data_IF_251104277872
#
_entry.id   IF_251104277872
#
_cell.length_a   1.000
_cell.length_b   1.000
_cell.length_c   1.000
_cell.angle_alpha   90.00
_cell.angle_beta   90.00
_cell.angle_gamma   90.00
#
_symmetry.space_group_name_H-M   'P 1'
#
loop_
_entity.id
_entity.type
_entity.pdbx_description
1 polymer ?
#
# COMPACT_ATOMS: atom_id res chain seq x y z
N UNK A 1 16.65 34.13 25.58
CA UNK A 1 17.88 32.90 26.00
C UNK A 1 16.95 31.98 26.52
N UNK A 2 17.41 30.98 25.66
CA UNK A 2 17.94 29.67 24.99
C UNK A 2 17.51 28.65 26.15
N UNK A 3 16.81 27.59 25.72
CA UNK A 3 17.42 26.54 26.34
C UNK A 3 16.38 25.35 25.62
N UNK A 4 16.57 25.02 24.15
CA UNK A 4 15.73 24.47 23.11
C UNK A 4 16.27 23.76 22.55
N UNK A 5 17.49 23.11 22.56
CA UNK A 5 18.30 21.41 22.18
C UNK A 5 18.28 20.40 22.55
N UNK A 6 18.34 19.55 23.91
CA UNK A 6 18.53 18.85 24.07
C UNK A 6 16.92 17.67 23.73
N UNK A 7 15.84 18.43 23.83
CA UNK A 7 14.67 17.38 23.94
C UNK A 7 14.45 16.88 22.44
N UNK A 8 14.79 17.33 21.51
CA UNK A 8 14.51 16.68 19.59
C UNK A 8 15.42 15.96 19.77
N UNK A 9 16.50 15.86 20.28
CA UNK A 9 17.54 14.95 19.91
C UNK A 9 17.55 13.67 20.90
N UNK A 10 16.64 13.25 22.06
CA UNK A 10 15.86 12.36 22.78
C UNK A 10 15.03 11.78 21.99
N UNK A 11 14.07 12.59 21.83
CA UNK A 11 12.74 12.25 20.98
C UNK A 11 13.05 11.52 19.59
N UNK A 12 14.15 12.39 18.87
CA UNK A 12 13.93 11.20 17.59
C UNK A 12 14.78 9.82 17.93
N UNK A 13 15.91 9.98 18.89
CA UNK A 13 16.89 8.44 19.11
C UNK A 13 15.67 7.84 20.15
N UNK A 14 14.88 7.90 20.53
CA UNK A 14 13.52 7.45 21.39
C UNK A 14 12.76 6.48 20.08
N UNK A 15 12.19 7.29 19.55
CA UNK A 15 11.37 7.22 18.00
C UNK A 15 12.56 6.38 17.42
N UNK A 16 13.58 6.22 16.97
CA UNK A 16 14.33 5.37 16.19
C UNK A 16 14.76 3.93 16.94
N UNK A 17 14.63 4.35 18.07
CA UNK A 17 15.33 2.87 18.97
C UNK A 17 13.66 2.25 19.07
N UNK A 18 12.80 2.38 19.40
CA UNK A 18 11.44 2.14 19.35
C UNK A 18 10.98 1.45 17.79
N UNK A 19 11.44 1.89 16.66
CA UNK A 19 10.72 1.93 15.66
C UNK A 19 11.77 0.37 15.20
N UNK A 20 13.51 0.43 15.36
CA UNK A 20 14.16 -0.05 14.87
C UNK A 20 14.32 -2.05 15.93
N UNK A 21 13.66 -1.43 17.29
CA UNK A 21 14.37 -2.55 18.29
C UNK A 21 13.54 -4.12 17.98
N UNK A 22 12.29 -3.68 17.36
CA UNK A 22 10.73 -4.69 17.38
C UNK A 22 11.20 -5.72 15.70
N UNK A 23 11.83 -6.34 15.72
CA UNK A 23 11.39 -7.54 14.43
C UNK A 23 11.36 -7.27 12.67
N UNK A 24 13.13 -6.58 12.38
CA UNK A 24 13.46 -6.94 11.26
C UNK A 24 12.29 -7.66 10.02
N UNK A 25 12.56 -8.65 10.48
CA UNK A 25 12.35 -9.75 9.50
C UNK A 25 11.17 -10.21 9.53
N UNK A 26 9.98 -10.04 10.10
CA UNK A 26 8.58 -10.89 10.05
C UNK A 26 7.39 -9.89 10.10
N UNK A 27 7.75 -8.23 9.84
CA UNK A 27 6.33 -7.49 9.87
C UNK A 27 6.13 -6.96 8.31
N UNK A 28 7.41 -7.04 7.56
CA UNK A 28 6.60 -7.25 6.27
C UNK A 28 6.27 -8.09 5.42
N UNK A 29 6.08 -9.25 5.94
CA UNK A 29 5.41 -10.32 5.07
C UNK A 29 4.69 -10.69 5.59
N UNK A 30 4.57 -10.64 6.78
CA UNK A 30 3.93 -10.95 8.09
C UNK A 30 1.64 -9.67 7.53
N UNK A 31 2.11 -8.60 7.81
CA UNK A 31 1.31 -7.17 7.09
C UNK A 31 0.64 -7.59 5.75
N UNK A 32 1.44 -8.11 4.66
CA UNK A 32 1.42 -8.09 3.12
C UNK A 32 0.69 -9.22 3.49
N UNK A 33 0.75 -10.49 3.60
CA UNK A 33 0.37 -11.93 3.93
C UNK A 33 -1.28 -11.85 4.45
N UNK A 34 -1.26 -10.83 5.51
CA UNK A 34 -2.99 -10.98 6.22
C UNK A 34 -3.95 -10.53 5.55
N UNK A 35 -3.58 -8.91 4.48
CA UNK A 35 -4.14 -8.46 3.83
C UNK A 35 -4.32 -9.00 2.66
N UNK A 36 -3.44 -9.85 2.01
CA UNK A 36 -3.60 -10.46 1.23
C UNK A 36 -4.83 -11.75 0.71
N UNK A 37 -4.78 -12.32 2.59
CA UNK A 37 -5.43 -13.51 2.56
C UNK A 37 -7.20 -13.15 2.56
N UNK A 38 -7.56 -11.64 3.28
CA UNK A 38 -8.88 -11.14 3.30
C UNK A 38 -9.33 -11.09 2.31
N UNK A 39 -8.35 -9.91 1.39
CA UNK A 39 -8.26 -9.11 0.53
C UNK A 39 -9.04 -10.17 -0.69
N UNK A 40 -8.50 -11.63 -0.78
CA UNK A 40 -8.85 -12.42 -1.61
C UNK A 40 -9.80 -13.34 -1.24
N UNK A 41 -10.36 -13.46 0.32
CA UNK A 41 -11.64 -13.96 0.73
C UNK A 41 -12.97 -12.78 0.51
N UNK A 42 -12.36 -11.66 0.32
CA UNK A 42 -13.28 -10.62 0.00
C UNK A 42 -13.83 -10.29 -1.05
N UNK A 43 -13.07 -10.57 -2.66
CA UNK A 43 -13.15 -10.81 -3.57
C UNK A 43 -14.00 -11.93 -4.09
N UNK A 44 -13.70 -13.19 -3.02
CA UNK A 44 -14.71 -14.36 -3.27
C UNK A 44 -15.98 -14.11 -2.82
N UNK A 45 -16.02 -13.28 -2.12
CA UNK A 45 -17.58 -13.26 -1.24
C UNK A 45 -18.09 -12.14 -2.49
N UNK A 46 -18.15 -11.86 -3.61
CA UNK A 46 -19.10 -11.23 -4.44
C UNK A 46 -19.17 -12.60 -5.52
N UNK A 47 -18.10 -13.65 -5.51
CA UNK A 47 -18.87 -15.19 -6.27
C UNK A 47 -17.02 -15.71 -6.59
N UNK A 48 -17.68 -16.92 -7.59
CA UNK A 48 -16.75 -17.70 -7.94
C UNK A 48 -15.71 -16.69 -8.93
N UNK A 49 -14.57 -17.25 -8.80
CA UNK A 49 -13.28 -16.19 -9.87
C UNK A 49 -12.29 -17.29 -9.86
N UNK A 50 -11.29 -17.11 -11.35
CA UNK A 50 -10.17 -17.17 -11.79
C UNK A 50 -9.27 -16.64 -10.76
N UNK A 51 -8.08 -17.34 -10.40
CA UNK A 51 -6.13 -16.71 -9.98
C UNK A 51 -6.76 -15.27 -10.69
N UNK A 52 -6.50 -15.54 -12.03
CA UNK A 52 -6.04 -14.35 -12.95
C UNK A 52 -7.10 -13.41 -12.56
N UNK A 53 -8.58 -13.82 -12.98
CA UNK A 53 -9.50 -12.35 -12.32
C UNK A 53 -9.35 -11.44 -11.36
N UNK A 54 -9.17 -12.38 -9.83
CA UNK A 54 -8.47 -11.77 -8.61
C UNK A 54 -7.69 -11.31 -8.93
N UNK A 55 -6.18 -11.44 -9.79
CA UNK A 55 -4.92 -10.57 -9.75
C UNK A 55 -5.60 -8.87 -10.86
N UNK A 56 -6.78 -8.92 -11.30
CA UNK A 56 -7.12 -8.20 -12.19
C UNK A 56 -7.78 -6.87 -10.84
N UNK A 57 -8.17 -7.57 -10.02
CA UNK A 57 -9.28 -6.48 -9.18
C UNK A 57 -8.49 -5.98 -7.71
N UNK A 58 -6.84 -6.11 -7.55
CA UNK A 58 -6.32 -5.00 -7.09
C UNK A 58 -5.86 -4.29 -7.75
N UNK A 59 -5.78 -2.89 -7.36
CA UNK A 59 -5.05 -1.73 -7.67
C UNK A 59 -3.91 -1.55 -7.21
N UNK A 60 -3.04 -1.06 -8.06
CA UNK A 60 -1.75 -0.61 -7.76
C UNK A 60 -1.64 0.17 -6.74
N UNK A 61 -0.98 1.10 -5.31
CA UNK A 61 0.41 -0.19 -5.62
C UNK A 61 0.02 -1.59 -4.59
N UNK A 62 -1.21 -1.95 -4.36
CA UNK A 62 -0.89 -2.99 -3.47
C UNK A 62 -1.71 -4.33 -4.58
N UNK A 63 -0.80 -4.13 -5.60
CA UNK A 63 -1.68 -5.57 -6.62
C UNK A 63 -0.48 -6.68 -6.35
N UNK A 64 -0.57 -7.47 -5.58
CA UNK A 64 0.07 -8.78 -5.89
C UNK A 64 0.41 -9.16 -7.06
N UNK A 65 1.68 -9.86 -7.34
CA UNK A 65 2.14 -10.66 -8.12
C UNK A 65 0.76 -12.21 -8.33
N UNK A 66 1.04 -12.28 -9.33
CA UNK A 66 0.24 -13.48 -9.95
C UNK A 66 0.70 -15.06 -9.01
N UNK A 67 1.80 -15.39 -8.53
CA UNK A 67 2.56 -16.41 -8.23
C UNK A 67 2.09 -15.78 -6.50
N UNK A 68 1.97 -14.48 -6.14
CA UNK A 68 1.80 -14.79 -4.78
C UNK A 68 0.35 -15.30 -4.55
N UNK A 69 -0.45 -14.56 -5.37
CA UNK A 69 -2.42 -14.82 -5.30
C UNK A 69 -1.96 -16.08 -5.27
N UNK A 70 -1.96 -17.47 -6.26
CA UNK A 70 -1.60 -18.89 -6.47
C UNK A 70 -1.00 -19.35 -5.46
N UNK A 71 -0.23 -19.20 -4.90
CA UNK A 71 0.05 -19.75 -3.62
C UNK A 71 -0.17 -19.33 -2.17
N UNK A 72 -1.16 -18.12 -2.06
CA UNK A 72 -2.14 -17.77 -1.41
C UNK A 72 -3.47 -18.54 -1.08
N UNK A 73 -4.12 -18.74 -2.55
CA UNK A 73 -4.88 -19.61 -3.40
C UNK A 73 -4.82 -20.81 -2.45
N UNK A 74 -3.66 -21.51 -2.54
CA UNK A 74 -3.81 -22.98 -2.39
C UNK A 74 -3.22 -23.39 -1.05
N UNK A 75 -3.22 -22.33 -0.06
CA UNK A 75 -3.25 -21.96 1.28
C UNK A 75 -4.34 -22.08 1.50
N UNK A 76 -4.97 -21.32 1.48
CA UNK A 76 -6.51 -20.89 1.56
C UNK A 76 -7.53 -22.16 1.37
N UNK A 77 -7.53 -23.01 0.10
CA UNK A 77 -7.93 -24.11 -0.23
C UNK A 77 -7.61 -25.24 0.89
N UNK A 78 -6.20 -25.39 0.90
CA UNK A 78 -5.91 -26.58 2.00
C UNK A 78 -6.16 -26.21 4.01
N UNK A 79 -6.62 -25.05 4.08
CA UNK A 79 -7.01 -24.26 5.40
C UNK A 79 -8.55 -24.57 5.01
N UNK A 80 -9.57 -24.90 3.72
CA UNK A 80 -10.29 -24.94 3.98
C UNK A 80 -11.29 -23.65 3.53
N UNK A 81 -10.90 -22.58 3.74
CA UNK A 81 -11.57 -21.44 3.82
C UNK A 81 -12.11 -21.21 2.45
N UNK A 82 -11.51 -21.56 1.24
CA UNK A 82 -12.23 -21.97 -0.09
C UNK A 82 -12.13 -23.12 -0.90
N UNK A 83 -12.90 -23.60 -2.02
CA UNK A 83 -13.03 -24.39 -2.78
C UNK A 83 -12.38 -24.37 -4.00
N UNK A 84 -11.55 -25.17 -4.86
CA UNK A 84 -11.48 -24.92 -6.14
C UNK A 84 -12.00 -26.04 -6.89
N UNK A 85 -12.27 -25.12 -8.07
CA UNK A 85 -13.11 -26.50 -9.15
C UNK A 85 -12.57 -26.20 -10.23
N UNK A 86 -11.93 -26.95 -11.24
CA UNK A 86 -11.35 -27.56 -12.13
C UNK A 86 -13.09 -27.70 -13.22
N UNK A 87 -12.49 -26.02 -14.35
CA UNK A 87 -13.65 -26.24 -15.13
C UNK A 87 -13.22 -26.18 -16.69
N UNK A 88 -13.67 -27.27 -17.33
CA UNK A 88 -12.89 -27.60 -18.83
C UNK A 88 -13.84 -26.83 -19.87
N UNK A 89 -12.63 -26.21 -20.53
CA UNK A 89 -13.15 -26.10 -21.58
C UNK A 89 -13.22 -25.93 -22.99
N UNK A 90 -14.44 -26.43 -24.19
CA UNK A 90 -14.33 -27.04 -25.12
C UNK A 90 -13.00 -26.87 -26.14
N UNK A 91 -11.86 -25.64 -26.07
CA UNK A 91 -11.31 -26.03 -26.90
C UNK A 91 -9.96 -25.11 -26.20
N UNK A 92 -9.78 -24.83 -24.96
CA UNK A 92 -9.37 -23.74 -24.30
C UNK A 92 -8.41 -25.12 -23.01
N UNK A 93 -7.49 -24.84 -22.58
CA UNK A 93 -6.80 -25.46 -21.34
C UNK A 93 -7.99 -25.07 -19.95
N UNK A 94 -8.43 -25.94 -19.35
CA UNK A 94 -9.12 -26.00 -18.36
C UNK A 94 -8.72 -24.72 -17.25
N UNK A 95 -9.66 -24.60 -16.59
CA UNK A 95 -9.18 -23.21 -15.46
C UNK A 95 -9.54 -23.64 -14.64
N UNK A 96 -9.13 -23.12 -13.37
CA UNK A 96 -9.60 -22.90 -11.58
C UNK A 96 -10.01 -22.39 -10.99
N UNK A 97 -11.51 -22.65 -11.01
CA UNK A 97 -12.49 -21.50 -10.00
C UNK A 97 -12.22 -21.57 -8.92
N UNK A 98 -12.47 -20.79 -8.08
CA UNK A 98 -12.43 -20.19 -6.67
C UNK A 98 -13.38 -19.99 -6.21
N UNK A 99 -13.80 -20.70 -4.77
CA UNK A 99 -15.12 -19.88 -4.30
C UNK A 99 -14.81 -20.16 -3.00
N UNK A 100 -15.24 -19.15 -2.29
CA UNK A 100 -15.58 -18.91 -0.66
C UNK A 100 -16.64 -19.92 0.20
N UNK A 101 -15.90 -20.82 0.36
CA UNK A 101 -16.43 -21.73 2.08
C UNK A 101 -17.50 -20.75 3.10
N UNK A 102 -18.58 -21.22 3.38
CA UNK A 102 -18.87 -20.71 4.91
C UNK A 102 -17.95 -20.46 6.09
N UNK A 103 -16.81 -21.36 6.11
CA UNK A 103 -15.36 -21.05 7.08
C UNK A 103 -14.73 -19.82 6.70
N UNK A 104 -14.37 -19.51 4.93
CA UNK A 104 -14.53 -18.45 4.88
C UNK A 104 -15.09 -17.01 4.41
N UNK A 105 -16.40 -17.19 4.61
CA UNK A 105 -17.49 -15.95 5.21
C UNK A 105 -17.53 -15.99 6.38
N UNK A 106 -17.29 -16.80 7.58
CA UNK A 106 -17.24 -16.44 8.91
C UNK A 106 -15.89 -15.98 9.29
N UNK A 107 -14.34 -16.42 8.68
CA UNK A 107 -13.42 -15.43 9.07
C UNK A 107 -12.90 -14.30 8.25
N UNK A 108 -13.60 -13.68 6.79
CA UNK A 108 -13.54 -12.86 6.99
C UNK A 108 -14.63 -11.79 7.87
N UNK A 109 -15.74 -12.59 8.00
CA UNK A 109 -16.36 -11.60 8.92
C UNK A 109 -16.04 -11.46 10.76
N UNK A 110 -15.43 -12.25 10.68
CA UNK A 110 -14.53 -11.93 12.28
C UNK A 110 -13.71 -10.80 12.05
N UNK A 111 -12.58 -11.54 10.90
CA UNK A 111 -11.73 -10.16 10.97
C UNK A 111 -11.94 -8.73 10.67
N UNK A 112 -13.25 -8.71 9.89
CA UNK A 112 -14.36 -7.30 9.54
C UNK A 112 -14.44 -6.85 10.74
N UNK A 113 -14.87 -7.13 11.79
CA UNK A 113 -15.22 -7.00 13.01
C UNK A 113 -13.75 -6.55 14.03
N UNK A 114 -12.50 -7.00 13.82
CA UNK A 114 -11.45 -6.49 14.39
C UNK A 114 -11.16 -5.08 14.25
N UNK A 115 -10.54 -4.22 15.01
CA UNK A 115 -9.97 -2.88 15.29
C UNK A 115 -8.55 -3.29 13.88
N UNK A 116 -8.61 -2.49 13.11
CA UNK A 116 -7.28 -2.33 12.19
C UNK A 116 -6.24 -2.17 13.22
N UNK A 117 -4.75 -2.44 13.04
CA UNK A 117 -3.61 -1.79 13.95
C UNK A 117 -3.44 -0.52 12.73
N UNK A 118 -3.04 -0.31 13.69
CA UNK A 118 -2.24 1.40 13.43
C UNK A 118 -0.44 1.01 12.98
N UNK A 119 -0.45 0.99 11.22
CA UNK A 119 1.26 0.71 11.09
C UNK A 119 2.02 2.20 10.61
N UNK A 120 2.37 2.23 11.13
CA UNK A 120 3.29 3.35 10.62
C UNK A 120 4.28 2.69 9.31
N UNK A 121 4.44 3.30 8.21
CA UNK A 121 5.16 2.99 6.89
C UNK A 121 6.66 3.59 6.54
N UNK A 122 7.00 2.41 6.90
CA UNK A 122 8.92 2.73 6.71
C UNK A 122 9.44 3.10 5.22
N UNK A 123 9.40 4.07 5.14
CA UNK A 123 9.59 5.07 3.81
C UNK A 123 11.23 5.21 3.25
N UNK A 124 11.79 4.42 2.20
CA UNK A 124 13.06 4.33 2.39
C UNK A 124 13.70 5.86 1.54
N UNK A 125 12.65 6.98 1.22
CA UNK A 125 12.20 8.55 0.55
C UNK A 125 12.54 9.01 2.31
N UNK A 126 11.98 9.19 3.09
CA UNK A 126 12.09 9.40 4.61
C UNK A 126 13.84 9.21 5.20
N UNK A 127 14.04 8.47 4.96
CA UNK A 127 15.40 7.51 5.59
C UNK A 127 16.51 8.30 4.85
N UNK A 128 16.21 8.89 3.25
CA UNK A 128 17.09 9.33 2.59
C UNK A 128 17.34 10.60 2.68
N UNK A 129 16.55 11.61 2.69
CA UNK A 129 15.74 12.82 2.82
C UNK A 129 16.76 13.51 4.46
N UNK A 130 16.34 12.12 5.51
CA UNK A 130 17.12 12.53 6.57
C UNK A 130 18.45 12.60 7.10
N UNK A 131 19.43 11.36 5.94
CA UNK A 131 20.77 11.95 5.79
C UNK A 131 21.10 12.47 5.00
N UNK A 132 20.51 13.32 3.87
CA UNK A 132 20.11 14.05 2.59
C UNK A 132 21.57 15.15 2.72
N UNK A 133 21.90 15.42 3.77
CA UNK A 133 23.56 16.24 3.83
C UNK A 133 24.44 15.24 3.59
N UNK A 134 24.59 14.16 3.16
CA UNK A 134 25.77 12.96 3.45
C UNK A 134 25.69 12.99 1.68
N UNK A 135 25.14 13.44 1.08
CA UNK A 135 25.17 13.10 -0.71
C UNK A 135 25.41 14.84 -1.19
N UNK A 136 25.78 14.84 -2.31
CA UNK A 136 25.40 16.38 -3.70
C UNK A 136 23.94 16.65 -3.25
N UNK A 137 23.56 17.85 -3.19
CA UNK A 137 22.51 18.32 -3.35
C UNK A 137 21.93 18.18 -4.11
N UNK A 138 22.30 18.55 -5.70
CA UNK A 138 21.69 17.70 -6.90
C UNK A 138 21.04 16.76 -7.00
N UNK A 139 21.86 15.51 -6.48
CA UNK A 139 21.66 14.09 -6.71
C UNK A 139 20.07 14.04 -5.53
N UNK A 140 20.20 14.56 -4.11
CA UNK A 140 18.64 14.31 -3.47
C UNK A 140 17.80 15.02 -4.82
N UNK A 141 17.96 16.02 -5.35
CA UNK A 141 17.09 16.84 -5.73
C UNK A 141 16.38 15.85 -6.68
N UNK A 142 17.42 15.46 -7.46
CA UNK A 142 17.34 14.47 -9.11
C UNK A 142 16.72 12.69 -8.67
N UNK A 143 16.86 13.06 -6.97
CA UNK A 143 16.04 11.37 -6.67
C UNK A 143 14.87 11.37 -6.04
N UNK A 144 14.48 13.03 -5.66
CA UNK A 144 12.86 13.18 -5.10
C UNK A 144 12.29 13.75 -6.60
N UNK A 145 13.13 14.46 -7.37
CA UNK A 145 12.07 14.50 -8.84
C UNK A 145 11.60 12.77 -9.41
N UNK A 146 12.65 12.60 -9.18
CA UNK A 146 12.44 10.76 -10.07
C UNK A 146 10.98 10.32 -9.33
N UNK A 147 11.43 9.76 -7.73
CA UNK A 147 10.12 9.87 -7.04
C UNK A 147 9.13 10.38 -7.16
N UNK A 148 9.09 11.78 -7.34
CA UNK A 148 7.74 12.50 -7.75
C UNK A 148 7.05 12.06 -9.32
N UNK A 149 8.09 11.97 -10.38
CA UNK A 149 7.23 11.76 -11.62
C UNK A 149 6.88 10.37 -11.25
N UNK A 150 7.20 9.11 -10.86
CA UNK A 150 6.87 7.93 -10.76
C UNK A 150 5.02 8.33 -9.58
N UNK A 151 5.54 8.97 -9.03
CA UNK A 151 3.91 9.03 -8.06
C UNK A 151 3.01 9.50 -8.27
N UNK A 152 3.43 10.97 -9.96
CA UNK A 152 2.75 11.31 -10.53
C UNK A 152 1.70 10.68 -11.51
N UNK A 153 2.53 9.42 -12.24
CA UNK A 153 2.10 8.26 -12.93
C UNK A 153 1.57 7.74 -11.85
N UNK A 154 1.28 7.30 -10.93
CA UNK A 154 0.31 6.49 -9.90
C UNK A 154 -0.24 6.82 -10.00
N UNK A 155 -0.93 8.57 -9.28
CA UNK A 155 -2.00 8.82 -8.98
C UNK A 155 -2.71 9.24 -10.42
N UNK A 156 -2.40 9.81 -12.04
CA UNK A 156 -3.48 9.69 -12.86
C UNK A 156 -3.44 8.14 -13.19
N UNK A 157 -2.99 7.13 -13.17
CA UNK A 157 -3.01 6.16 -13.21
C UNK A 157 -4.69 5.23 -12.23
N UNK A 158 -4.82 5.74 -10.62
CA UNK A 158 -5.21 4.81 -9.96
C UNK A 158 -6.77 6.25 -10.54
N UNK A 159 -6.70 7.10 -10.55
CA UNK A 159 -7.48 8.12 -11.39
C UNK A 159 -9.03 7.87 -12.04
N UNK A 160 -7.38 7.12 -12.88
CA UNK A 160 -8.48 6.82 -14.62
C UNK A 160 -9.20 5.50 -14.55
N UNK A 161 -8.54 4.54 -12.98
CA UNK A 161 -8.77 3.56 -13.05
C UNK A 161 -9.99 3.00 -12.15
N UNK A 162 -9.52 3.79 -10.99
CA UNK A 162 -10.84 3.32 -9.99
C UNK A 162 -11.80 3.63 -10.03
N UNK A 163 -12.23 4.80 -10.17
CA UNK A 163 -13.59 5.51 -10.79
C UNK A 163 -14.56 4.75 -11.43
N UNK A 164 -13.98 4.64 -12.70
CA UNK A 164 -14.76 3.91 -13.53
C UNK A 164 -14.95 1.94 -13.26
N UNK A 165 -14.24 1.84 -12.22
CA UNK A 165 -14.44 0.01 -11.92
C UNK A 165 -15.78 0.27 -11.02
N UNK A 166 -15.38 1.57 -10.32
CA UNK A 166 -16.62 1.09 -9.05
C UNK A 166 -18.05 1.52 -10.01
N UNK A 167 -17.99 2.28 -10.62
CA UNK A 167 -18.98 2.51 -12.31
C UNK A 167 -19.30 1.60 -12.30
N UNK A 168 -18.22 0.55 -13.13
CA UNK A 168 -18.61 -0.45 -14.00
C UNK A 168 -19.21 -2.28 -13.28
N UNK A 169 -19.51 -1.82 -11.54
CA UNK A 169 -19.45 -3.11 -11.20
C UNK A 169 -18.54 -4.02 -10.94
N UNK A 170 -17.24 -3.77 -11.76
CA UNK A 170 -16.44 -4.51 -12.22
C UNK A 170 -15.98 -5.65 -10.90
N UNK A 171 -16.38 -5.35 -9.42
CA UNK A 171 -15.99 -5.95 -8.20
C UNK A 171 -17.33 -7.05 -7.98
N UNK A 172 -18.13 -6.79 -9.11
CA UNK A 172 -19.19 -7.85 -9.15
C UNK A 172 -20.03 -7.53 -8.04
N UNK A 173 -20.64 -6.47 -7.16
CA UNK A 173 -21.14 -6.20 -6.12
C UNK A 173 -22.20 -5.11 -6.52
N UNK A 174 -23.93 -4.82 -6.71
CA UNK A 174 -24.61 -3.72 -7.30
C UNK A 174 -25.21 -3.14 -6.21
N UNK A 175 -24.49 -3.30 -4.89
CA UNK A 175 -25.20 -3.08 -3.55
C UNK A 175 -24.54 -1.63 -2.99
N UNK A 176 -25.40 -0.69 -3.11
CA UNK A 176 -25.18 0.74 -2.95
C UNK A 176 -23.85 0.93 -1.60
N UNK A 177 -24.08 0.46 -1.08
CA UNK A 177 -23.35 -0.05 0.71
C UNK A 177 -21.74 -0.07 -0.06
N UNK A 178 -21.99 -0.99 -0.74
CA UNK A 178 -20.39 -2.21 -0.77
C UNK A 178 -19.64 -1.04 -2.14
N UNK A 179 -20.44 0.11 -3.01
CA UNK A 179 -20.30 0.89 -3.40
C UNK A 179 -19.25 2.23 -2.86
N UNK A 180 -20.28 2.54 -1.41
CA UNK A 180 -19.78 3.36 -0.97
C UNK A 180 -18.52 3.03 -0.17
N UNK A 181 -18.05 1.92 0.67
CA UNK A 181 -16.83 2.15 1.06
C UNK A 181 -15.84 1.68 0.58
N UNK A 182 -16.32 1.48 -0.89
CA UNK A 182 -15.03 0.96 -2.11
C UNK A 182 -14.64 2.81 -2.56
N UNK A 183 -15.31 3.29 -2.62
CA UNK A 183 -15.39 4.87 -2.82
C UNK A 183 -14.48 5.70 -1.87
N UNK A 184 -14.73 5.19 -0.63
CA UNK A 184 -14.01 5.78 0.86
C UNK A 184 -12.51 4.90 0.68
N UNK A 185 -11.81 4.00 0.15
CA UNK A 185 -10.97 3.62 -0.33
C UNK A 185 -10.24 4.36 -1.28
N UNK A 186 -10.73 4.69 -2.40
CA UNK A 186 -10.33 5.50 -3.60
C UNK A 186 -10.33 6.74 -2.91
N UNK A 187 -10.81 7.70 -2.30
CA UNK A 187 -10.88 8.85 -2.20
C UNK A 187 -9.64 8.98 -0.70
N UNK A 188 -9.41 7.84 0.14
CA UNK A 188 -8.23 7.52 1.35
C UNK A 188 -7.28 7.65 0.85
N UNK A 189 -6.99 6.87 -0.68
CA UNK A 189 -6.07 6.35 -1.34
C UNK A 189 -4.99 7.67 -2.11
N UNK A 190 -6.15 8.20 -2.26
CA UNK A 190 -6.41 9.66 -3.58
C UNK A 190 -5.22 10.75 -2.69
N UNK A 191 -5.97 11.17 -1.56
CA UNK A 191 -5.93 12.14 -0.68
C UNK A 191 -4.08 11.89 -0.06
N UNK A 192 -4.31 10.44 0.24
CA UNK A 192 -2.82 10.09 0.96
C UNK A 192 -1.47 10.40 -0.50
N UNK A 193 -2.01 10.08 -1.69
CA UNK A 193 -0.70 10.14 -2.47
C UNK A 193 -0.80 12.17 -3.06
N UNK A 194 -1.98 12.69 -3.45
CA UNK A 194 -1.74 13.84 -3.73
C UNK A 194 -1.10 14.35 -2.05
N UNK A 195 -1.18 14.35 -1.26
CA UNK A 195 -0.70 15.05 -0.13
C UNK A 195 0.65 14.88 -0.33
N UNK A 196 1.41 13.36 -0.33
CA UNK A 196 2.55 12.93 -0.64
C UNK A 196 3.12 13.62 -1.76
N UNK A 197 2.54 13.93 -2.90
CA UNK A 197 2.98 14.47 -4.38
C UNK A 197 3.50 16.28 -3.88
N UNK A 198 2.33 16.55 -3.39
CA UNK A 198 2.33 18.47 -2.87
C UNK A 198 3.73 18.05 -1.96
N UNK A 199 3.98 17.42 -1.30
CA UNK A 199 5.01 17.63 -0.19
C UNK A 199 6.49 17.11 -0.47
N UNK A 200 6.03 16.45 -2.04
CA UNK A 200 7.51 15.89 -2.60
C UNK A 200 8.18 17.15 -3.80
N UNK A 201 7.16 17.69 -4.01
CA UNK A 201 7.41 19.33 -4.69
C UNK A 201 7.90 20.29 -3.74
N UNK A 202 7.14 20.42 -2.95
CA UNK A 202 8.02 21.76 -1.98
C UNK A 202 9.09 21.12 -1.39
N UNK A 203 9.16 19.95 -0.99
CA UNK A 203 10.90 19.63 -0.76
C UNK A 203 12.05 20.07 -1.60
N UNK A 204 11.67 19.57 -3.20
CA UNK A 204 12.64 19.88 -4.54
C UNK A 204 12.29 21.66 -4.38
N UNK A 205 11.30 22.49 -4.32
CA UNK A 205 11.46 24.08 -3.99
C UNK A 205 12.70 24.25 -2.33
N UNK A 206 12.08 23.67 -1.61
CA UNK A 206 12.91 24.23 -0.26
C UNK A 206 14.62 23.60 -0.72
N UNK A 207 14.78 22.59 -0.95
CA UNK A 207 16.00 22.20 -1.26
C UNK A 207 16.86 22.68 -2.00
N UNK A 208 16.11 23.17 -3.05
CA UNK A 208 16.83 23.80 -4.76
C UNK A 208 17.48 25.42 -4.02
N UNK A 209 16.22 25.79 -3.18
CA UNK A 209 16.30 27.32 -2.76
C UNK A 209 17.54 27.43 -2.00
N UNK A 210 17.99 26.55 -0.50
CA UNK A 210 18.41 26.46 0.29
C UNK A 210 19.95 27.01 -0.01
N UNK A 211 20.39 27.89 0.67
CA UNK A 211 21.81 28.63 0.36
C UNK A 211 22.75 28.51 1.41
N UNK A 212 23.93 28.00 1.35
CA UNK A 212 24.92 26.91 2.60
C UNK A 212 25.86 28.29 3.31
N UNK A 213 25.89 29.37 2.26
CA UNK A 213 26.70 30.63 2.32
C UNK A 213 25.92 31.21 4.06
N UNK A 214 24.35 31.45 4.02
CA UNK A 214 23.84 32.20 5.26
C UNK A 214 24.08 31.65 6.61
N UNK A 215 24.39 30.16 6.58
CA UNK A 215 24.20 29.57 7.47
C UNK A 215 25.81 29.40 8.21
N UNK A 216 26.66 29.59 7.59
CA UNK A 216 28.05 29.23 8.06
C UNK A 216 28.40 30.99 9.01
N UNK A 217 27.73 31.88 8.86
CA UNK A 217 27.94 33.37 9.00
C UNK A 217 27.36 33.13 10.79
N UNK A 218 26.26 32.22 11.33
CA UNK A 218 25.52 31.68 12.75
C UNK A 218 26.68 30.98 13.41
N UNK A 219 27.63 30.39 13.12
CA UNK A 219 28.54 29.01 13.66
C UNK A 219 29.63 29.86 14.21
N UNK A 220 30.25 31.25 13.90
CA UNK A 220 30.87 31.95 14.29
C UNK A 220 30.60 32.95 15.61
#
# INVERSE_FOLDING_TARGET
MLFYAPVYIDLGIYILRRVFSNNINNLSEGLIVMSLKHGLLGFLSYGPKTGYDLSKMFFEPLRPSLSQIYRKLNVLSDDGFIECERVDQAKLPYKNVFSITDKGRAELTRWLKEPPEFVVPRETLLVKIWYGSRAPKKDMVNNIKKYNKKLKNVVEKYKSMAKPAIESDLWGSADPLDKLYWTLVVDRTLAQYEALLEWTESAVKIISTFDESTDSKKRQ
#
